data_IF_771501767778
#
_entry.id   IF_771501767778
#
_cell.length_a   1.000
_cell.length_b   1.000
_cell.length_c   1.000
_cell.angle_alpha   90.00
_cell.angle_beta   90.00
_cell.angle_gamma   90.00
#
_symmetry.space_group_name_H-M   'P 1'
#
loop_
_entity.id
_entity.type
_entity.pdbx_description
1 polymer ?
#
# COMPACT_ATOMS: atom_id res chain seq x y z
N UNK A 1 25.68 -13.08 9.67
CA UNK A 1 25.66 -12.10 9.22
C UNK A 1 24.61 -11.18 10.07
N UNK A 2 24.79 -10.31 10.45
CA UNK A 2 24.38 -9.58 11.35
C UNK A 2 23.34 -8.80 10.77
N UNK A 3 22.47 -8.42 10.15
CA UNK A 3 21.54 -7.51 9.35
C UNK A 3 21.20 -6.62 10.87
N UNK A 4 21.79 -5.20 10.64
CA UNK A 4 21.31 -4.41 11.26
C UNK A 4 20.21 -3.85 11.48
N UNK A 5 19.54 -4.42 12.80
CA UNK A 5 18.38 -4.34 13.60
C UNK A 5 18.57 -2.44 13.74
N UNK A 6 17.21 -1.78 13.60
CA UNK A 6 17.00 -0.73 13.92
C UNK A 6 16.82 -0.74 15.53
N UNK A 7 17.75 0.05 16.02
CA UNK A 7 18.09 0.23 17.51
C UNK A 7 16.49 1.34 17.51
N UNK A 8 15.65 1.22 18.50
CA UNK A 8 14.64 2.45 19.29
C UNK A 8 15.14 3.59 19.54
N UNK A 9 16.71 3.91 19.77
CA UNK A 9 17.05 5.08 20.20
C UNK A 9 17.33 5.76 18.79
N UNK A 10 17.79 5.32 17.88
CA UNK A 10 17.59 6.17 16.19
C UNK A 10 16.40 6.29 15.86
N UNK A 11 15.62 5.32 16.48
CA UNK A 11 14.33 6.01 15.90
C UNK A 11 13.44 7.68 16.53
N UNK A 12 14.28 7.72 18.10
CA UNK A 12 13.72 8.54 19.20
C UNK A 12 14.90 9.83 18.91
N UNK A 13 15.93 9.88 18.03
CA UNK A 13 17.14 10.48 17.85
C UNK A 13 15.98 11.54 16.86
N UNK A 14 14.91 10.84 15.97
CA UNK A 14 14.55 11.78 15.02
C UNK A 14 13.31 12.54 15.45
N UNK A 15 12.33 11.39 16.48
CA UNK A 15 10.70 11.33 16.60
C UNK A 15 10.74 11.34 18.14
N UNK A 16 11.17 12.12 19.45
CA UNK A 16 11.38 12.03 20.65
C UNK A 16 9.85 11.22 20.91
N UNK A 17 8.59 11.16 20.55
CA UNK A 17 7.60 10.38 21.00
C UNK A 17 7.76 9.25 20.29
N UNK A 18 8.69 8.78 19.82
CA UNK A 18 8.57 6.85 19.64
C UNK A 18 8.73 6.69 20.71
N UNK A 19 7.99 5.61 21.57
CA UNK A 19 8.18 5.10 22.43
C UNK A 19 8.53 3.44 22.47
N UNK A 20 8.16 2.79 21.26
CA UNK A 20 8.25 1.29 20.97
C UNK A 20 8.46 1.37 20.07
N UNK A 21 9.33 0.00 18.98
CA UNK A 21 8.80 -0.87 18.15
C UNK A 21 7.81 -1.99 17.84
N UNK A 22 7.40 -1.94 17.84
CA UNK A 22 6.18 -2.98 17.77
C UNK A 22 6.31 -4.13 17.15
N UNK A 23 6.56 -3.82 15.11
CA UNK A 23 7.10 -5.07 14.79
C UNK A 23 7.74 -4.53 13.72
N UNK A 24 8.58 -5.58 12.78
CA UNK A 24 9.59 -5.38 11.67
C UNK A 24 9.21 -6.21 10.63
N UNK A 25 9.62 -5.80 9.64
CA UNK A 25 9.38 -6.64 7.85
C UNK A 25 11.03 -6.47 7.21
N UNK A 26 11.73 -7.21 7.12
CA UNK A 26 13.45 -7.32 6.41
C UNK A 26 13.52 -6.90 5.49
N UNK A 27 12.44 -6.98 4.24
CA UNK A 27 12.72 -6.55 2.79
C UNK A 27 10.92 -6.21 2.21
N UNK A 28 11.03 -4.71 2.35
CA UNK A 28 10.27 -3.71 1.52
C UNK A 28 10.53 -3.32 0.49
N UNK A 29 9.40 -3.05 -0.64
CA UNK A 29 9.88 -1.88 -2.10
C UNK A 29 8.52 -1.16 -2.22
N UNK A 30 8.69 0.04 -1.84
CA UNK A 30 7.57 0.98 -2.02
C UNK A 30 7.30 1.36 -3.57
N UNK A 31 6.81 1.48 -4.01
CA UNK A 31 5.72 2.39 -5.39
C UNK A 31 4.76 3.06 -5.13
N UNK A 32 4.93 3.79 -5.73
CA UNK A 32 3.59 4.62 -5.99
C UNK A 32 2.80 4.64 -7.27
N UNK A 33 1.36 5.50 -6.94
CA UNK A 33 0.74 4.92 -8.38
C UNK A 33 0.63 6.42 -9.09
N UNK A 34 1.25 6.41 -10.27
CA UNK A 34 0.95 7.87 -11.17
C UNK A 34 -0.40 8.14 -11.79
N UNK A 35 -1.07 9.08 -10.89
CA UNK A 35 -2.38 9.39 -11.91
C UNK A 35 -2.28 9.87 -13.46
N UNK A 36 -0.99 10.45 -14.03
CA UNK A 36 -0.44 10.92 -15.24
C UNK A 36 -0.97 9.81 -16.09
N UNK A 37 0.21 8.56 -15.69
CA UNK A 37 0.13 7.52 -16.82
C UNK A 37 -0.90 6.37 -16.16
N UNK A 38 -1.39 6.55 -15.69
CA UNK A 38 -2.18 5.44 -14.69
C UNK A 38 -1.33 4.08 -14.56
N UNK A 39 -0.34 4.08 -14.14
CA UNK A 39 0.85 3.06 -13.80
C UNK A 39 1.47 2.97 -12.52
N UNK A 40 2.09 2.14 -12.07
CA UNK A 40 2.77 1.92 -10.76
C UNK A 40 4.26 2.05 -11.40
N UNK A 41 4.51 3.28 -10.44
CA UNK A 41 6.26 3.80 -10.48
C UNK A 41 7.01 2.99 -9.42
N UNK A 42 7.61 2.55 -10.11
CA UNK A 42 8.75 2.22 -8.43
C UNK A 42 9.19 3.44 -7.98
N UNK A 43 9.80 3.44 -6.33
CA UNK A 43 10.16 4.67 -5.92
C UNK A 43 11.33 3.78 -5.63
N UNK A 44 12.40 5.12 -5.41
CA UNK A 44 14.00 4.68 -4.80
C UNK A 44 14.01 4.16 -3.42
N UNK A 45 12.65 3.64 -2.86
CA UNK A 45 12.79 3.56 -1.58
C UNK A 45 12.70 1.44 -1.33
N UNK A 46 13.75 1.36 -0.73
CA UNK A 46 13.62 -0.19 -0.65
C UNK A 46 14.36 -0.37 0.99
N UNK A 47 13.89 -1.13 1.62
CA UNK A 47 14.65 -1.80 2.62
C UNK A 47 13.50 -2.66 3.98
N UNK A 48 13.73 -1.78 4.73
CA UNK A 48 12.93 -2.76 6.03
C UNK A 48 12.01 -1.42 7.06
N UNK A 49 10.73 -2.39 6.80
CA UNK A 49 9.63 -1.94 7.16
C UNK A 49 9.45 -1.92 9.17
N UNK A 50 9.40 -0.84 9.58
CA UNK A 50 9.20 -0.60 11.10
C UNK A 50 7.91 -0.17 11.56
N UNK A 51 6.98 -0.76 12.14
CA UNK A 51 5.70 -0.24 12.66
C UNK A 51 6.11 0.40 14.33
N UNK A 52 5.88 1.50 14.65
CA UNK A 52 6.31 2.00 15.63
C UNK A 52 4.61 2.88 16.79
N UNK A 53 5.28 2.70 18.16
CA UNK A 53 4.23 3.33 18.73
C UNK A 53 4.65 4.66 19.03
N UNK A 54 3.78 5.71 19.65
CA UNK A 54 4.12 7.07 20.06
C UNK A 54 3.57 7.44 21.41
N UNK A 55 4.15 8.04 21.95
CA UNK A 55 3.11 8.94 23.60
C UNK A 55 2.40 10.20 22.93
N UNK A 56 2.24 10.83 21.66
CA UNK A 56 1.42 11.69 21.36
C UNK A 56 0.74 11.24 19.88
N UNK A 57 0.05 11.71 19.72
CA UNK A 57 -1.17 11.67 18.46
C UNK A 57 0.01 12.50 17.44
N UNK A 58 -0.30 11.56 16.00
CA UNK A 58 -0.76 10.00 15.77
C UNK A 58 -0.39 8.71 16.78
N UNK A 59 -0.86 8.38 17.47
CA UNK A 59 -0.25 7.33 18.36
C UNK A 59 0.48 5.82 18.04
N UNK A 60 0.28 5.62 16.32
CA UNK A 60 0.93 4.80 15.63
C UNK A 60 1.40 5.18 14.38
N UNK A 61 2.21 4.73 13.75
CA UNK A 61 2.86 4.70 12.58
C UNK A 61 3.61 3.67 12.19
N UNK A 62 3.57 3.92 10.88
CA UNK A 62 5.34 2.85 9.99
C UNK A 62 6.45 3.70 9.43
N UNK A 63 7.44 2.99 9.38
CA UNK A 63 8.83 3.57 8.65
C UNK A 63 9.04 2.64 7.31
N UNK A 64 9.51 3.10 6.51
CA UNK A 64 10.40 2.00 5.74
C UNK A 64 11.87 2.66 5.45
N UNK A 65 12.76 2.31 5.98
CA UNK A 65 14.09 2.83 7.06
C UNK A 65 15.00 1.48 5.32
N UNK A 66 15.14 3.29 4.38
CA UNK A 66 15.84 3.34 3.25
C UNK A 66 17.23 2.23 3.53
N UNK A 67 17.47 1.28 2.75
CA UNK A 67 19.00 0.85 2.16
C UNK A 67 19.76 1.29 1.50
N UNK A 68 18.95 2.23 0.23
CA UNK A 68 19.20 2.51 -1.00
C UNK A 68 19.83 4.22 -0.89
N UNK A 69 19.34 4.72 0.03
CA UNK A 69 19.40 6.10 0.19
C UNK A 69 18.93 6.67 1.80
N UNK A 70 19.30 8.05 1.77
CA UNK A 70 19.18 8.48 2.92
C UNK A 70 17.19 8.83 3.27
N UNK A 71 16.51 8.75 2.16
CA UNK A 71 15.29 9.22 2.43
C UNK A 71 14.18 7.88 2.62
N UNK A 72 14.40 8.37 3.89
CA UNK A 72 13.26 7.04 4.47
C UNK A 72 11.18 7.60 3.98
N UNK A 73 10.67 6.54 3.78
CA UNK A 73 9.52 6.90 4.00
C UNK A 73 9.13 6.92 5.30
N UNK A 74 7.94 7.76 6.25
CA UNK A 74 7.38 7.82 7.31
C UNK A 74 5.92 8.04 6.83
N UNK A 75 5.04 7.27 7.66
CA UNK A 75 3.61 7.11 7.21
C UNK A 75 3.16 7.39 9.08
N UNK A 76 2.13 8.44 9.19
CA UNK A 76 1.29 8.14 10.25
C UNK A 76 0.47 7.40 9.91
N UNK A 77 -0.30 6.47 11.01
CA UNK A 77 -1.45 5.92 10.82
C UNK A 77 -2.76 7.18 11.57
N UNK A 78 -3.59 7.82 10.89
CA UNK A 78 -4.47 8.73 11.04
C UNK A 78 -5.70 8.15 10.68
N UNK A 79 -6.81 8.88 10.73
CA UNK A 79 -8.20 8.65 10.47
C UNK A 79 -8.34 8.62 9.10
N UNK A 80 -7.82 9.54 8.53
CA UNK A 80 -8.32 10.06 7.02
C UNK A 80 -6.90 9.39 6.24
N UNK A 81 -6.09 7.93 6.72
CA UNK A 81 -5.38 7.30 5.90
C UNK A 81 -6.29 6.48 4.98
N UNK A 82 -6.11 6.02 3.97
CA UNK A 82 -7.28 5.05 3.44
C UNK A 82 -5.98 3.52 3.45
N UNK A 83 -6.60 2.23 3.72
CA UNK A 83 -5.60 1.08 3.89
C UNK A 83 -6.47 0.18 3.02
N UNK A 84 -5.28 -0.48 2.34
CA UNK A 84 -5.85 -2.01 1.79
C UNK A 84 -4.79 -2.85 2.33
N UNK A 85 -4.82 -3.92 2.54
CA UNK A 85 -4.32 -5.35 2.59
C UNK A 85 -4.77 -6.00 1.23
N UNK A 86 -3.58 -6.21 0.18
CA UNK A 86 -3.47 -7.52 -0.91
C UNK A 86 -2.56 -8.04 -0.81
N UNK A 87 -2.15 -9.47 -0.28
CA UNK A 87 -1.55 -9.65 -0.14
C UNK A 87 -0.37 -10.11 -1.65
N UNK A 88 0.67 -9.70 -2.07
CA UNK A 88 1.77 -9.67 -0.77
C UNK A 88 2.05 -7.96 -0.85
N UNK A 89 1.21 -7.26 -1.12
CA UNK A 89 1.01 -5.45 -1.29
C UNK A 89 0.25 -5.39 0.12
N UNK A 90 0.57 -4.15 0.69
CA UNK A 90 -0.21 -2.97 1.20
C UNK A 90 -0.49 -2.03 0.25
N UNK A 91 -1.44 -1.70 0.41
CA UNK A 91 -1.60 -0.31 -0.55
C UNK A 91 -2.61 0.85 0.40
N UNK A 92 -2.17 1.84 0.38
CA UNK A 92 -2.45 3.45 1.23
C UNK A 92 -2.84 3.99 0.18
N UNK A 93 -3.37 5.55 0.75
CA UNK A 93 -3.61 6.11 0.15
C UNK A 93 -3.66 7.65 1.45
N UNK A 94 -2.35 8.49 1.13
CA UNK A 94 -2.52 9.34 2.14
C UNK A 94 -2.88 11.26 1.47
N UNK A 95 -3.19 12.45 2.02
CA UNK A 95 -3.39 13.36 1.27
C UNK A 95 -2.49 13.90 0.05
N UNK A 96 -1.32 13.28 -0.35
CA UNK A 96 -0.37 12.71 -1.16
C UNK A 96 -0.39 12.30 -2.56
N UNK A 97 -0.39 11.04 -1.95
CA UNK A 97 -0.78 9.89 -3.61
C UNK A 97 -0.68 8.46 -2.74
N UNK A 98 -1.44 7.90 -3.73
CA UNK A 98 -1.38 6.74 -3.90
C UNK A 98 -0.04 5.54 -3.33
N UNK A 99 0.10 4.90 -2.51
CA UNK A 99 1.38 4.11 -2.79
C UNK A 99 1.07 2.52 -2.68
N UNK A 100 2.20 1.67 -3.00
CA UNK A 100 2.04 0.26 -2.95
C UNK A 100 3.24 0.04 -1.75
N UNK A 101 3.03 -0.86 -1.51
CA UNK A 101 4.54 -1.09 -0.44
C UNK A 101 4.41 -2.96 -0.62
N UNK A 102 5.27 -3.60 -1.34
CA UNK A 102 5.68 -4.60 -1.53
C UNK A 102 6.44 -5.31 -0.55
N UNK A 103 6.56 -6.63 0.01
CA UNK A 103 7.11 -7.47 0.98
C UNK A 103 7.22 -8.66 0.22
N UNK A 104 8.79 -8.71 0.42
CA UNK A 104 9.36 -10.12 0.15
C UNK A 104 9.03 -10.98 0.73
N UNK A 105 8.22 -11.14 1.72
CA UNK A 105 8.27 -12.28 3.03
C UNK A 105 6.01 -12.18 2.90
N UNK A 106 5.23 -12.64 2.51
CA UNK A 106 3.99 -12.75 2.58
C UNK A 106 3.46 -13.21 4.12
N UNK A 107 4.19 -13.48 4.68
CA UNK A 107 3.70 -13.57 6.02
C UNK A 107 4.04 -12.62 7.08
N UNK A 108 5.34 -11.51 6.59
CA UNK A 108 5.71 -10.83 6.80
C UNK A 108 4.15 -9.57 7.11
N UNK A 109 3.93 -9.86 5.42
CA UNK A 109 2.73 -8.58 4.68
C UNK A 109 1.04 -8.90 5.84
N UNK A 110 1.21 -10.16 5.66
CA UNK A 110 -0.55 -10.23 5.91
C UNK A 110 0.01 -9.88 7.61
N UNK A 111 0.59 -10.27 8.44
CA UNK A 111 1.12 -10.20 10.25
C UNK A 111 0.49 -8.37 10.27
N UNK A 112 1.96 -7.75 9.43
CA UNK A 112 1.83 -6.13 9.81
C UNK A 112 0.71 -5.58 8.83
N UNK A 113 0.19 -6.00 7.80
CA UNK A 113 -1.12 -5.40 7.22
C UNK A 113 -2.25 -5.76 8.38
N UNK A 114 -2.53 -6.49 8.80
CA UNK A 114 -4.04 -6.84 9.81
C UNK A 114 -3.56 -5.52 10.84
N UNK A 115 -1.86 -5.69 11.61
CA UNK A 115 -1.66 -4.71 12.50
C UNK A 115 -1.82 -3.21 12.32
N UNK A 116 -1.81 -3.02 10.79
CA UNK A 116 -1.59 -1.31 10.64
C UNK A 116 -3.16 -1.53 10.52
N UNK A 117 -3.94 -2.13 9.87
CA UNK A 117 -5.40 -2.08 9.88
C UNK A 117 -5.94 -1.91 11.14
N UNK A 118 -5.60 -2.73 12.35
CA UNK A 118 -6.39 -2.81 13.69
C UNK A 118 -6.41 -1.00 14.31
N UNK A 119 -4.84 -0.73 14.24
CA UNK A 119 -4.42 0.94 14.29
C UNK A 119 -5.27 1.80 13.85
N UNK A 120 -5.47 1.72 12.52
CA UNK A 120 -6.35 2.47 11.77
C UNK A 120 -7.74 2.36 12.11
N UNK A 121 -8.58 1.29 12.62
CA UNK A 121 -9.19 1.60 13.21
C UNK A 121 -10.04 1.82 14.26
N UNK A 122 -8.44 2.20 15.18
CA UNK A 122 -8.52 2.63 16.88
C UNK A 122 -8.46 3.97 16.74
N UNK A 123 -7.46 4.67 15.49
CA UNK A 123 -7.80 5.94 15.00
C UNK A 123 -8.83 6.70 14.77
N UNK A 124 -9.54 6.18 14.10
CA UNK A 124 -11.26 6.32 13.00
C UNK A 124 -12.25 6.58 14.23
N UNK A 125 -12.09 5.17 15.26
CA UNK A 125 -12.98 5.54 16.81
C UNK A 125 -12.90 6.85 17.44
N UNK A 126 -11.24 6.72 18.00
CA UNK A 126 -10.68 7.78 18.42
C UNK A 126 -11.14 9.05 18.35
N UNK A 127 -11.50 9.54 17.04
CA UNK A 127 -11.70 10.68 16.66
C UNK A 127 -13.42 10.40 16.71
N UNK A 128 -14.22 9.80 16.26
CA UNK A 128 -15.21 9.83 16.08
C UNK A 128 -16.09 10.24 17.60
N UNK A 129 -15.19 9.67 18.71
CA UNK A 129 -15.55 9.66 19.78
C UNK A 129 -15.27 11.34 20.35
N UNK A 130 -14.27 11.70 20.10
CA UNK A 130 -14.05 13.26 20.36
C UNK A 130 -14.98 14.45 19.61
N UNK A 131 -15.50 13.79 18.36
CA UNK A 131 -16.18 14.77 17.90
C UNK A 131 -17.83 14.55 18.32
N UNK A 132 -18.49 13.77 18.49
CA UNK A 132 -19.44 13.39 19.58
C UNK A 132 -19.29 13.78 20.52
N UNK A 133 -18.08 13.90 21.60
CA UNK A 133 -19.02 14.79 22.86
C UNK A 133 -18.24 15.98 22.38
N UNK A 134 -17.75 16.86 21.51
CA UNK A 134 -17.78 18.18 21.34
C UNK A 134 -19.41 18.64 20.81
N UNK A 135 -20.23 17.84 19.89
CA UNK A 135 -21.42 18.26 19.54
C UNK A 135 -22.54 18.59 20.55
N UNK A 136 -22.41 17.01 22.08
CA UNK A 136 -22.96 17.33 22.97
C UNK A 136 -22.34 18.72 24.02
N UNK A 137 -21.70 19.07 24.19
CA UNK A 137 -21.57 20.49 24.50
C UNK A 137 -22.26 21.84 23.37
N UNK A 138 -22.26 21.60 22.41
CA UNK A 138 -22.34 22.58 21.36
C UNK A 138 -24.46 22.89 21.52
N UNK A 139 -24.99 21.81 22.12
CA UNK A 139 -26.57 21.55 21.87
C UNK A 139 -26.90 22.52 22.77
N UNK A 140 -26.92 23.55 22.65
CA UNK A 140 -27.59 24.93 23.53
C UNK A 140 -27.41 26.00 23.09
N UNK A 141 -28.08 25.89 21.66
CA UNK A 141 -28.33 27.03 20.71
C UNK A 141 -28.83 26.61 19.67
N UNK A 142 -29.77 26.68 19.02
CA UNK A 142 -30.56 27.04 17.49
C UNK A 142 -29.96 26.46 16.64
N UNK A 143 -31.13 25.72 15.44
CA UNK A 143 -31.67 25.68 14.28
C UNK A 143 -30.93 24.71 13.40
N UNK A 144 -32.10 24.34 12.39
CA UNK A 144 -31.86 23.60 11.27
C UNK A 144 -31.37 24.29 9.89
N UNK A 145 -30.14 23.72 9.40
CA UNK A 145 -29.85 24.27 7.68
C UNK A 145 -28.54 23.84 7.70
N UNK A 146 -28.29 23.13 6.67
CA UNK A 146 -28.73 23.43 5.04
C UNK A 146 -27.98 22.07 4.20
N UNK A 147 -28.73 21.88 3.03
CA UNK A 147 -29.11 21.10 1.91
C UNK A 147 -27.15 20.84 1.15
N UNK A 148 -26.98 19.41 1.37
CA UNK A 148 -25.97 19.15 -0.06
C UNK A 148 -24.80 19.66 -0.29
N UNK A 149 -23.56 19.12 0.54
CA UNK A 149 -22.18 19.13 -0.01
C UNK A 149 -21.71 18.30 -0.67
N UNK A 150 -21.58 18.69 -1.74
CA UNK A 150 -20.16 18.47 -2.77
C UNK A 150 -20.03 16.74 -2.95
N UNK A 151 -20.15 16.53 -4.40
CA UNK A 151 -19.75 15.60 -5.25
C UNK A 151 -18.65 15.54 -5.61
N UNK A 152 -17.67 15.25 -4.37
CA UNK A 152 -16.11 15.25 -4.18
C UNK A 152 -16.25 13.63 -5.53
N UNK A 153 -15.58 14.26 -6.95
CA UNK A 153 -15.08 13.07 -7.55
C UNK A 153 -13.63 12.24 -7.02
N UNK A 154 -13.94 12.17 -5.85
CA UNK A 154 -12.61 11.38 -5.36
C UNK A 154 -12.78 10.11 -6.01
N UNK A 155 -11.93 9.54 -6.96
CA UNK A 155 -11.60 7.97 -7.86
C UNK A 155 -11.43 7.27 -6.70
N UNK A 156 -12.61 6.21 -6.20
CA UNK A 156 -12.13 5.46 -5.13
C UNK A 156 -11.49 4.63 -5.33
N UNK A 157 -10.35 4.58 -4.79
CA UNK A 157 -9.49 3.61 -5.15
C UNK A 157 -9.93 1.68 -4.63
N UNK A 158 -10.69 1.80 -4.50
CA UNK A 158 -11.77 0.36 -3.88
C UNK A 158 -12.36 0.15 -5.79
N UNK A 159 -13.05 1.16 -6.76
CA UNK A 159 -13.56 1.48 -7.72
C UNK A 159 -12.37 0.92 -8.87
N UNK A 160 -11.53 1.46 -8.93
CA UNK A 160 -10.27 1.21 -9.43
C UNK A 160 -9.49 -0.10 -9.35
N UNK A 161 -9.08 -0.59 -7.97
CA UNK A 161 -8.83 -1.60 -8.32
C UNK A 161 -9.45 -2.85 -7.78
N UNK A 162 -10.92 -2.53 -8.11
CA UNK A 162 -12.15 -3.66 -8.26
C UNK A 162 -11.91 -4.14 -9.55
N UNK A 163 -11.90 -2.88 -10.71
CA UNK A 163 -12.41 -3.26 -11.65
C UNK A 163 -10.71 -3.47 -12.47
N UNK A 164 -9.45 -2.70 -11.84
CA UNK A 164 -8.55 -3.72 -12.70
C UNK A 164 -8.49 -5.24 -12.13
N UNK A 165 -8.83 -5.17 -10.89
CA UNK A 165 -8.96 -7.53 -10.51
C UNK A 165 -10.06 -7.79 -11.53
N UNK A 166 -11.17 -6.85 -11.65
CA UNK A 166 -12.33 -7.49 -12.53
C UNK A 166 -11.80 -7.98 -14.09
N UNK A 167 -11.04 -7.09 -14.75
CA UNK A 167 -10.15 -7.10 -15.95
C UNK A 167 -9.62 -8.05 -15.71
N UNK A 168 -8.38 -8.55 -15.13
CA UNK A 168 -7.72 -9.24 -14.95
C UNK A 168 -8.14 -10.54 -15.11
N UNK A 169 -9.04 -11.11 -14.31
CA UNK A 169 -9.69 -12.16 -14.08
C UNK A 169 -10.67 -13.08 -15.40
N UNK A 170 -11.71 -11.51 -16.14
CA UNK A 170 -12.15 -11.30 -17.51
C UNK A 170 -11.08 -12.16 -17.99
N UNK A 171 -10.09 -11.55 -18.42
CA UNK A 171 -8.73 -11.94 -19.05
C UNK A 171 -8.64 -13.67 -18.85
N UNK A 172 -8.32 -14.11 -18.07
CA UNK A 172 -8.11 -15.75 -17.92
C UNK A 172 -9.03 -16.37 -18.02
N UNK A 173 -10.63 -15.72 -18.10
CA UNK A 173 -11.70 -16.63 -18.83
C UNK A 173 -11.86 -16.94 -20.27
N UNK A 174 -11.16 -15.88 -21.32
CA UNK A 174 -11.38 -16.78 -21.93
C UNK A 174 -10.15 -17.99 -22.75
N UNK A 175 -11.02 -19.07 -23.31
CA UNK A 175 -10.70 -20.08 -23.62
C UNK A 175 -9.16 -19.67 -24.68
N UNK A 176 -8.24 -20.59 -24.45
CA UNK A 176 -6.72 -20.14 -25.36
C UNK A 176 -7.48 -20.67 -26.59
N UNK A 177 -7.14 -19.47 -28.08
CA UNK A 177 -7.44 -19.98 -29.15
C UNK A 177 -7.23 -21.26 -29.94
N UNK A 178 -8.33 -22.32 -29.92
CA UNK A 178 -8.06 -23.66 -30.50
C UNK A 178 -6.76 -23.74 -31.31
N UNK A 179 -6.06 -24.74 -31.12
CA UNK A 179 -4.78 -25.04 -32.42
C UNK A 179 -5.21 -25.48 -33.47
N UNK A 180 -5.27 -24.62 -34.70
CA UNK A 180 -5.70 -25.35 -35.85
C UNK A 180 -4.47 -26.82 -35.89
N UNK A 181 -5.03 -27.71 -35.55
CA UNK A 181 -4.53 -28.59 -35.59
C UNK A 181 -3.69 -29.07 -37.27
N UNK A 182 -2.49 -29.46 -37.52
CA UNK A 182 -1.65 -31.23 -37.45
C UNK A 182 -0.69 -31.35 -37.76
N UNK A 183 -0.42 -32.59 -37.10
CA UNK A 183 0.36 -33.41 -37.09
C UNK A 183 0.32 -34.90 -36.06
N UNK A 184 0.37 -35.85 -36.36
CA UNK A 184 0.07 -37.20 -35.37
C UNK A 184 1.38 -37.55 -35.16
N UNK A 185 2.59 -36.82 -34.65
CA UNK A 185 3.66 -37.71 -33.99
C UNK A 185 4.66 -36.67 -33.80
N UNK A 186 4.59 -36.26 -32.16
CA UNK A 186 5.80 -35.94 -31.13
C UNK A 186 5.39 -36.14 -30.07
N UNK A 187 6.26 -36.68 -29.61
CA UNK A 187 6.34 -37.45 -27.87
C UNK A 187 6.44 -36.03 -27.14
N UNK A 188 5.58 -36.44 -25.74
CA UNK A 188 5.60 -35.73 -24.62
C UNK A 188 6.88 -35.34 -24.14
N UNK A 189 7.40 -34.50 -24.04
CA UNK A 189 9.04 -34.00 -22.83
C UNK A 189 8.06 -32.57 -22.03
N UNK A 190 7.84 -32.83 -20.93
CA UNK A 190 7.84 -31.68 -19.92
C UNK A 190 9.31 -30.92 -19.95
N UNK A 191 9.46 -29.97 -20.01
CA UNK A 191 10.43 -29.22 -19.32
C UNK A 191 9.58 -27.88 -18.50
N UNK A 192 9.79 -28.22 -17.28
CA UNK A 192 9.42 -27.01 -16.25
C UNK A 192 10.19 -25.78 -16.68
N UNK A 193 9.74 -24.79 -16.81
CA UNK A 193 10.56 -23.12 -17.02
C UNK A 193 9.56 -22.12 -15.94
N UNK A 194 9.91 -21.81 -15.27
CA UNK A 194 9.09 -20.63 -14.41
C UNK A 194 9.72 -19.34 -15.39
N UNK A 195 8.83 -18.82 -16.17
CA UNK A 195 8.84 -17.28 -17.21
C UNK A 195 8.94 -16.29 -15.58
N UNK A 196 10.23 -15.66 -15.45
CA UNK A 196 10.22 -14.49 -15.17
C UNK A 196 9.89 -13.45 -16.08
N UNK A 197 8.97 -12.30 -15.87
CA UNK A 197 8.24 -11.42 -17.16
C UNK A 197 10.13 -10.75 -17.03
N UNK A 198 10.61 -10.77 -18.64
CA UNK A 198 11.83 -10.18 -19.18
C UNK A 198 10.60 -8.33 -19.76
N UNK A 199 11.60 -7.18 -19.31
CA UNK A 199 10.73 -5.92 -20.14
C UNK A 199 10.90 -5.89 -21.25
N UNK A 200 9.66 -5.71 -21.75
CA UNK A 200 9.66 -5.39 -23.73
C UNK A 200 10.90 -4.34 -24.09
N UNK A 201 12.00 -4.08 -24.24
CA UNK A 201 12.23 -3.16 -25.30
C UNK A 201 11.44 -2.75 -26.42
N UNK A 202 11.30 -1.19 -25.94
CA UNK A 202 10.34 -0.69 -27.68
C UNK A 202 11.83 -0.43 -28.58
N UNK A 203 11.40 -0.77 -29.37
CA UNK A 203 12.80 -0.55 -30.86
C UNK A 203 12.42 0.58 -31.20
N UNK A 204 13.67 1.50 -30.90
CA UNK A 204 14.13 2.61 -32.38
C UNK A 204 13.81 2.70 -33.53
N UNK A 205 13.04 3.27 -33.51
CA UNK A 205 12.57 3.85 -35.23
C UNK A 205 13.58 5.00 -35.34
N UNK A 206 14.90 4.64 -36.27
CA UNK A 206 15.38 5.83 -36.97
C UNK A 206 14.93 5.83 -38.50
N UNK A 207 14.94 6.67 -38.75
CA UNK A 207 15.19 7.27 -40.20
C UNK A 207 13.90 7.49 -41.62
N UNK A 208 13.51 8.23 -41.87
CA UNK A 208 12.99 8.83 -43.58
C UNK A 208 13.14 10.02 -43.82
#
# INVERSE_FOLDING_TARGET
MAEGRMNLAALQQRDPYITDIVDTASQVALYSFSSKSSEWERTEIEGSLFVYKRSASPTHGFMILNRLGLNNQIEPITKDLEFQLQDPFVLYRNSKAIYGIWFYDKDECSRIGQMINSYLQVAIESHTSKAALRNRRASESDTMHDVMSGVNRQVNIMQMLSKAQDEYDKSKKKPDPKPFIDNPNASATKSSDLIRPRPVKAGKEDSG
#
